data_IF_562191312625
#
_entry.id   IF_562191312625
#
_cell.length_a   1.000
_cell.length_b   1.000
_cell.length_c   1.000
_cell.angle_alpha   90.00
_cell.angle_beta   90.00
_cell.angle_gamma   90.00
#
_symmetry.space_group_name_H-M   'P 1'
#
loop_
_entity.id
_entity.type
_entity.pdbx_description
1 polymer ?
#
# COMPACT_ATOMS: atom_id res chain seq x y z
N UNK A 1 -52.48 56.89 -11.97
CA UNK A 1 -52.80 55.68 -12.02
C UNK A 1 -51.81 55.07 -13.01
N UNK A 2 -50.70 54.70 -13.24
CA UNK A 2 -49.47 54.12 -13.64
C UNK A 2 -49.69 52.45 -13.58
N UNK A 3 -49.48 52.17 -14.34
CA UNK A 3 -49.20 50.73 -14.44
C UNK A 3 -47.77 50.25 -14.77
N UNK A 4 -47.84 49.28 -13.47
CA UNK A 4 -46.11 48.97 -14.33
C UNK A 4 -46.76 47.39 -15.06
N UNK A 5 -46.35 47.31 -16.46
CA UNK A 5 -46.21 46.31 -17.17
C UNK A 5 -45.06 45.54 -16.63
N UNK A 6 -44.60 44.91 -16.00
CA UNK A 6 -43.57 43.66 -15.78
C UNK A 6 -43.53 42.35 -17.19
N UNK A 7 -42.84 43.22 -18.12
CA UNK A 7 -42.31 41.87 -19.01
C UNK A 7 -41.18 40.81 -18.29
N UNK A 8 -42.28 40.24 -18.11
CA UNK A 8 -41.72 38.42 -18.05
C UNK A 8 -41.23 37.84 -19.08
N UNK A 9 -40.15 37.97 -19.74
CA UNK A 9 -39.38 37.09 -20.73
C UNK A 9 -39.88 35.55 -20.41
N UNK A 10 -40.51 35.07 -21.10
CA UNK A 10 -40.80 33.95 -21.11
C UNK A 10 -39.45 33.04 -21.03
N UNK A 11 -39.00 32.54 -19.98
CA UNK A 11 -38.01 31.45 -19.70
C UNK A 11 -38.73 30.37 -20.59
N UNK A 12 -37.92 29.79 -21.58
CA UNK A 12 -38.50 28.74 -22.53
C UNK A 12 -37.65 27.68 -21.63
N UNK A 13 -38.67 26.69 -21.37
CA UNK A 13 -38.31 25.17 -20.56
C UNK A 13 -37.58 24.82 -21.26
N UNK A 14 -36.43 25.25 -21.33
CA UNK A 14 -35.25 24.33 -21.38
C UNK A 14 -34.93 23.11 -20.31
N UNK A 15 -35.76 22.17 -21.07
CA UNK A 15 -36.02 21.10 -19.60
C UNK A 15 -34.43 20.84 -19.06
N UNK A 16 -34.66 21.28 -17.78
CA UNK A 16 -33.24 20.56 -16.92
C UNK A 16 -32.47 19.28 -16.61
N UNK A 17 -33.35 18.19 -17.50
CA UNK A 17 -32.81 17.29 -17.48
C UNK A 17 -32.67 16.58 -18.74
N UNK A 18 -32.64 17.39 -19.89
CA UNK A 18 -31.75 17.12 -21.37
C UNK A 18 -30.79 17.73 -21.60
N UNK A 19 -30.10 18.38 -20.64
CA UNK A 19 -29.00 19.20 -20.64
C UNK A 19 -28.05 18.49 -20.31
N UNK A 20 -27.33 18.14 -21.88
CA UNK A 20 -25.61 17.00 -21.35
C UNK A 20 -25.50 16.12 -20.99
N UNK A 21 -25.56 14.91 -21.12
CA UNK A 21 -25.73 13.56 -20.55
C UNK A 21 -24.07 13.32 -21.44
N UNK A 22 -23.95 14.07 -22.93
CA UNK A 22 -22.76 13.18 -23.82
C UNK A 22 -21.63 13.67 -23.04
N UNK A 23 -20.55 12.70 -23.17
CA UNK A 23 -19.40 12.65 -23.37
C UNK A 23 -18.57 13.67 -24.07
N UNK A 24 -18.01 14.75 -23.90
CA UNK A 24 -17.45 15.79 -24.67
C UNK A 24 -15.97 15.49 -24.85
N UNK A 25 -15.35 16.01 -25.85
CA UNK A 25 -13.52 15.79 -25.72
C UNK A 25 -12.80 14.66 -25.97
N UNK A 26 -13.92 13.62 -26.40
CA UNK A 26 -13.79 11.96 -26.25
C UNK A 26 -12.43 11.92 -27.01
N UNK A 27 -11.13 11.51 -26.58
CA UNK A 27 -10.18 11.11 -27.33
C UNK A 27 -9.67 9.87 -27.25
N UNK A 28 -8.86 9.13 -28.34
CA UNK A 28 -8.49 8.03 -28.04
C UNK A 28 -7.14 7.94 -27.38
N UNK A 29 -7.32 7.12 -25.93
CA UNK A 29 -6.14 7.26 -25.72
C UNK A 29 -5.01 6.08 -25.39
N UNK A 30 -5.50 4.75 -25.54
CA UNK A 30 -5.30 3.50 -26.22
C UNK A 30 -5.83 2.53 -26.67
N UNK A 31 -5.30 1.57 -27.31
CA UNK A 31 -5.82 0.49 -28.20
C UNK A 31 -4.50 -0.60 -27.88
N UNK A 32 -5.27 -1.74 -27.69
CA UNK A 32 -4.54 -2.36 -26.93
C UNK A 32 -4.36 -3.25 -28.41
N UNK A 33 -3.12 -3.40 -28.38
CA UNK A 33 -2.11 -4.43 -29.59
C UNK A 33 -3.07 -5.78 -30.05
N UNK A 34 -3.03 -6.72 -28.77
CA UNK A 34 -2.94 -8.13 -29.01
C UNK A 34 -4.55 -8.40 -27.95
N UNK A 35 -4.94 -7.64 -27.26
CA UNK A 35 -6.32 -7.35 -26.58
C UNK A 35 -7.25 -7.01 -27.35
N UNK A 36 -8.66 -6.94 -27.09
CA UNK A 36 -9.76 -6.67 -27.20
C UNK A 36 -10.30 -4.96 -26.92
N UNK A 37 -9.84 -4.61 -26.28
CA UNK A 37 -10.26 -3.01 -25.18
C UNK A 37 -9.45 -2.36 -26.33
N UNK A 38 -9.98 -0.86 -26.19
CA UNK A 38 -9.98 0.60 -26.43
C UNK A 38 -10.05 1.61 -25.14
N UNK A 39 -8.95 2.25 -24.99
CA UNK A 39 -9.50 3.32 -23.60
C UNK A 39 -9.69 4.78 -24.56
N UNK A 40 -10.31 5.83 -24.04
CA UNK A 40 -10.78 7.12 -24.47
C UNK A 40 -10.80 7.71 -23.24
N UNK A 41 -10.04 9.16 -23.07
CA UNK A 41 -10.06 10.29 -22.36
C UNK A 41 -11.63 11.01 -22.49
N UNK A 42 -12.60 11.49 -21.80
CA UNK A 42 -13.72 12.14 -22.07
C UNK A 42 -13.96 12.81 -20.70
N UNK A 43 -14.76 14.17 -20.83
CA UNK A 43 -15.31 15.26 -20.70
C UNK A 43 -16.62 15.23 -20.06
N UNK A 44 -17.52 15.13 -18.91
CA UNK A 44 -18.44 15.07 -18.05
C UNK A 44 -19.05 16.02 -17.35
N UNK A 45 -19.88 17.24 -17.82
CA UNK A 45 -20.19 17.91 -16.46
C UNK A 45 -18.67 18.83 -15.73
N UNK A 46 -17.60 18.75 -16.64
CA UNK A 46 -16.26 19.34 -16.17
C UNK A 46 -15.48 18.60 -15.54
N UNK A 47 -15.83 17.21 -15.34
CA UNK A 47 -15.07 16.29 -15.46
C UNK A 47 -14.06 15.24 -15.61
N UNK A 48 -12.94 15.10 -16.28
CA UNK A 48 -12.54 14.09 -16.91
C UNK A 48 -12.42 12.67 -16.55
N UNK A 49 -13.22 11.77 -17.35
CA UNK A 49 -13.10 9.95 -17.30
C UNK A 49 -12.17 9.64 -17.97
N UNK A 50 -12.02 8.32 -17.97
CA UNK A 50 -11.61 7.07 -18.72
C UNK A 50 -12.92 6.63 -18.89
N UNK A 51 -12.72 6.22 -20.13
CA UNK A 51 -13.84 5.15 -21.26
C UNK A 51 -12.90 3.79 -21.60
N UNK A 52 -13.65 2.65 -21.08
CA UNK A 52 -12.94 1.59 -21.58
C UNK A 52 -14.69 0.84 -22.41
N UNK A 53 -14.19 -0.07 -23.85
CA UNK A 53 -14.82 -0.11 -24.37
C UNK A 53 -13.76 -1.27 -25.27
N UNK A 54 -15.20 -2.03 -26.19
CA UNK A 54 -14.63 -3.14 -26.60
C UNK A 54 -14.25 -2.26 -28.03
N UNK A 55 -13.02 -2.86 -28.82
CA UNK A 55 -12.66 -2.52 -30.17
C UNK A 55 -13.78 -3.10 -31.35
N UNK A 56 -14.17 -2.78 -32.59
CA UNK A 56 -15.27 -2.34 -33.18
C UNK A 56 -15.64 -3.50 -33.79
N UNK A 57 -14.52 -4.69 -33.96
CA UNK A 57 -14.20 -5.88 -34.56
C UNK A 57 -14.60 -7.25 -33.24
N UNK A 58 -14.81 -7.06 -32.04
CA UNK A 58 -15.25 -7.40 -30.92
C UNK A 58 -16.62 -7.05 -30.06
N UNK A 59 -17.19 -5.86 -30.59
CA UNK A 59 -18.39 -5.29 -30.33
C UNK A 59 -19.44 -6.23 -30.25
N UNK A 60 -19.56 -7.22 -30.86
CA UNK A 60 -20.59 -7.91 -31.22
C UNK A 60 -20.53 -9.33 -30.88
N UNK A 61 -19.44 -9.81 -30.49
CA UNK A 61 -19.05 -11.29 -29.93
C UNK A 61 -19.43 -11.54 -28.65
N UNK A 62 -20.09 -12.21 -28.29
CA UNK A 62 -20.78 -12.41 -26.45
C UNK A 62 -19.50 -12.90 -25.83
N UNK A 63 -18.83 -13.64 -25.84
CA UNK A 63 -17.94 -13.68 -24.58
C UNK A 63 -16.86 -12.47 -24.35
N UNK A 64 -16.65 -11.65 -25.63
CA UNK A 64 -16.08 -10.16 -24.94
C UNK A 64 -16.80 -9.41 -24.17
N UNK A 65 -18.30 -9.24 -24.97
CA UNK A 65 -19.47 -8.11 -23.84
C UNK A 65 -19.10 -8.91 -22.70
N UNK A 66 -19.54 -10.16 -22.41
CA UNK A 66 -19.61 -10.64 -20.68
C UNK A 66 -18.51 -10.60 -20.03
N UNK A 67 -17.16 -10.42 -21.28
CA UNK A 67 -15.64 -10.46 -19.92
C UNK A 67 -15.64 -8.91 -19.54
N UNK A 68 -16.34 -7.92 -20.46
CA UNK A 68 -16.21 -6.77 -20.02
C UNK A 68 -17.25 -6.73 -18.97
N UNK A 69 -18.71 -6.98 -18.74
CA UNK A 69 -19.71 -7.19 -18.02
C UNK A 69 -19.27 -7.25 -16.98
N UNK A 70 -18.20 -8.49 -16.74
CA UNK A 70 -17.53 -9.28 -15.45
C UNK A 70 -16.36 -8.38 -14.92
N UNK A 71 -15.97 -7.64 -16.09
CA UNK A 71 -14.76 -6.28 -15.60
C UNK A 71 -15.44 -5.22 -14.46
N UNK A 72 -16.38 -4.81 -15.16
CA UNK A 72 -17.31 -3.71 -14.92
C UNK A 72 -17.86 -4.55 -12.69
N UNK A 73 -18.64 -5.78 -13.05
CA UNK A 73 -18.81 -5.95 -11.93
C UNK A 73 -17.60 -6.52 -10.73
N UNK A 74 -16.59 -6.69 -11.27
CA UNK A 74 -15.61 -6.77 -10.62
C UNK A 74 -15.23 -5.37 -9.83
N UNK A 75 -14.77 -4.47 -11.03
CA UNK A 75 -14.53 -3.17 -10.58
C UNK A 75 -15.38 -2.51 -9.37
N UNK A 76 -16.96 -2.86 -9.52
CA UNK A 76 -17.63 -1.77 -8.81
C UNK A 76 -17.76 -2.60 -7.63
N UNK A 77 -17.08 -3.43 -7.07
CA UNK A 77 -17.04 -4.18 -5.93
C UNK A 77 -15.54 -3.26 -5.58
N UNK A 78 -15.08 -2.81 -5.64
CA UNK A 78 -13.32 -2.34 -5.30
C UNK A 78 -13.62 -1.21 -5.17
N UNK A 79 -13.60 -0.69 -3.39
CA UNK A 79 -13.29 0.53 -3.48
C UNK A 79 -12.53 0.89 -2.26
N UNK A 80 -10.99 1.58 -3.14
CA UNK A 80 -10.02 1.58 -2.12
C UNK A 80 -8.84 2.51 -2.47
N UNK A 81 -8.03 3.29 -1.80
CA UNK A 81 -7.83 4.68 -2.27
C UNK A 81 -6.49 4.32 -3.77
N UNK A 82 -5.97 3.09 -3.21
CA UNK A 82 -4.56 2.30 -4.30
C UNK A 82 -5.84 1.29 -5.42
N UNK A 83 -6.97 1.96 -5.99
CA UNK A 83 -7.33 0.80 -7.03
C UNK A 83 -7.85 2.32 -7.47
N UNK A 84 -8.26 1.87 -8.75
CA UNK A 84 -8.89 2.49 -9.71
C UNK A 84 -10.37 2.48 -9.86
N UNK A 85 -11.12 3.70 -9.21
CA UNK A 85 -12.70 3.52 -8.98
C UNK A 85 -13.45 3.36 -10.38
N UNK A 86 -13.92 2.33 -10.51
CA UNK A 86 -15.25 2.23 -11.59
C UNK A 86 -16.64 2.83 -10.98
N UNK A 87 -17.14 3.27 -12.25
CA UNK A 87 -18.23 4.31 -11.81
C UNK A 87 -19.17 3.51 -12.32
N UNK A 88 -19.63 3.25 -13.49
CA UNK A 88 -20.76 2.58 -13.79
C UNK A 88 -20.25 2.65 -15.50
N UNK A 89 -21.86 1.67 -15.79
CA UNK A 89 -21.66 1.00 -17.30
C UNK A 89 -22.38 1.68 -17.96
N UNK A 90 -22.21 2.39 -19.09
CA UNK A 90 -23.31 2.86 -19.84
C UNK A 90 -22.97 2.90 -21.61
N UNK A 91 -23.94 3.11 -22.18
CA UNK A 91 -23.80 3.03 -23.64
C UNK A 91 -23.51 4.31 -24.27
N UNK A 92 -22.33 4.69 -24.85
CA UNK A 92 -22.31 5.58 -25.33
C UNK A 92 -21.66 5.54 -26.70
N UNK A 93 -22.22 6.80 -27.38
CA UNK A 93 -22.66 6.57 -28.47
C UNK A 93 -20.96 6.61 -29.56
N UNK A 94 -21.47 5.57 -30.39
CA UNK A 94 -20.16 5.37 -31.47
C UNK A 94 -18.91 4.58 -30.48
N UNK A 95 -19.17 4.05 -29.26
CA UNK A 95 -18.57 2.94 -28.60
C UNK A 95 -19.08 2.17 -28.23
N UNK A 96 -20.30 2.07 -28.15
CA UNK A 96 -21.17 0.58 -27.31
C UNK A 96 -21.26 0.79 -25.84
N UNK A 97 -21.11 -0.03 -25.62
CA UNK A 97 -21.08 -0.76 -23.76
C UNK A 97 -19.87 -0.27 -23.76
N UNK A 98 -19.49 0.33 -22.58
CA UNK A 98 -18.50 1.40 -22.03
C UNK A 98 -18.36 1.28 -20.44
N UNK A 99 -17.50 0.92 -19.92
CA UNK A 99 -17.31 0.88 -18.90
C UNK A 99 -16.47 2.28 -18.16
N UNK A 100 -17.17 3.38 -17.39
CA UNK A 100 -16.77 4.93 -17.05
C UNK A 100 -15.82 3.98 -16.09
N UNK A 101 -14.60 4.99 -15.64
CA UNK A 101 -13.49 4.77 -14.69
C UNK A 101 -13.31 6.06 -14.72
N UNK A 102 -12.92 6.48 -13.28
CA UNK A 102 -12.03 7.68 -12.83
C UNK A 102 -10.79 8.20 -13.73
N UNK A 103 -10.89 9.02 -13.77
CA UNK A 103 -9.62 9.70 -14.65
C UNK A 103 -8.16 9.72 -13.59
N UNK A 104 -7.15 8.84 -13.75
CA UNK A 104 -5.84 8.95 -12.62
C UNK A 104 -4.46 9.71 -13.67
N UNK A 105 -4.91 11.01 -12.75
CA UNK A 105 -3.37 12.16 -13.56
C UNK A 105 -2.21 11.77 -13.27
N UNK A 106 -1.35 10.94 -14.01
CA UNK A 106 -0.39 10.38 -13.60
C UNK A 106 0.32 9.42 -14.65
N UNK A 107 1.60 8.92 -14.25
CA UNK A 107 2.34 8.00 -15.72
C UNK A 107 2.05 6.46 -14.96
N UNK A 108 2.15 5.62 -16.09
CA UNK A 108 1.99 4.25 -15.78
C UNK A 108 4.10 3.81 -15.31
N UNK A 109 3.44 3.22 -14.11
CA UNK A 109 5.06 2.68 -13.68
C UNK A 109 6.00 2.32 -14.78
N UNK A 110 5.57 1.35 -15.92
CA UNK A 110 6.25 0.97 -16.58
C UNK A 110 7.44 2.27 -17.22
N UNK A 111 6.84 3.61 -17.41
CA UNK A 111 7.37 4.68 -17.85
C UNK A 111 7.56 5.57 -16.59
N UNK A 112 7.34 4.86 -15.74
CA UNK A 112 8.78 5.80 -14.53
C UNK A 112 9.99 4.65 -14.08
N UNK A 113 9.66 3.55 -14.89
CA UNK A 113 10.70 3.05 -14.96
C UNK A 113 11.84 3.16 -15.89
N UNK A 114 11.15 3.09 -17.32
CA UNK A 114 12.26 3.74 -18.09
C UNK A 114 12.81 4.64 -18.58
N UNK A 115 12.20 5.30 -18.19
CA UNK A 115 12.88 7.06 -17.75
C UNK A 115 13.39 6.69 -15.90
N UNK A 116 13.90 5.83 -15.78
CA UNK A 116 14.68 5.94 -14.21
C UNK A 116 14.05 7.04 -13.03
N UNK A 117 13.22 7.33 -13.42
CA UNK A 117 12.71 8.64 -12.47
C UNK A 117 11.96 7.46 -10.95
N UNK A 118 11.87 6.65 -10.29
CA UNK A 118 11.91 6.18 -9.36
C UNK A 118 13.17 6.12 -8.14
N UNK A 119 12.12 7.34 -7.07
CA UNK A 119 13.79 7.62 -5.98
C UNK A 119 13.24 6.08 -5.26
N UNK A 120 14.44 5.65 -4.16
CA UNK A 120 14.56 4.85 -3.30
C UNK A 120 13.39 5.26 -2.26
N UNK A 121 12.71 6.24 -1.58
CA UNK A 121 11.14 6.61 -1.21
C UNK A 121 10.19 6.63 -1.98
N UNK A 122 10.01 6.94 -2.75
CA UNK A 122 8.90 6.31 -4.00
C UNK A 122 8.33 5.23 -4.50
N UNK A 123 9.80 4.56 -4.41
CA UNK A 123 9.84 2.53 -4.18
C UNK A 123 9.26 2.00 -3.19
N UNK A 124 9.91 2.68 -2.28
CA UNK A 124 9.19 2.14 -0.87
C UNK A 124 7.69 2.55 -0.61
N UNK A 125 7.28 3.74 -0.90
CA UNK A 125 5.75 4.06 -1.28
C UNK A 125 5.39 3.05 -2.17
N UNK A 126 5.62 3.08 -3.26
CA UNK A 126 4.70 2.22 -4.56
C UNK A 126 4.44 0.87 -3.89
N UNK A 127 5.94 -0.02 -3.04
CA UNK A 127 5.48 -1.47 -2.66
C UNK A 127 4.75 -1.46 -1.89
N UNK A 128 4.39 -1.01 -0.63
CA UNK A 128 4.14 -0.82 0.15
C UNK A 128 2.14 -0.52 -0.24
N UNK A 129 1.86 0.42 -0.86
CA UNK A 129 0.45 0.96 -1.49
C UNK A 129 -0.14 -0.43 -2.36
N UNK A 130 1.01 -0.63 -3.25
CA UNK A 130 0.27 -2.11 -3.93
C UNK A 130 0.23 -3.39 -2.96
N UNK A 131 0.63 -3.83 -1.98
CA UNK A 131 0.49 -4.32 -1.09
C UNK A 131 -1.20 -4.48 -0.46
N UNK A 132 -1.05 -2.94 0.26
CA UNK A 132 -2.36 -2.46 0.59
C UNK A 132 -3.87 -2.90 -0.32
N UNK A 133 -3.47 -2.47 -1.76
CA UNK A 133 -4.63 -2.84 -2.48
C UNK A 133 -4.47 -4.28 -2.50
N UNK A 134 -3.71 -5.56 -3.09
CA UNK A 134 -3.77 -6.45 -3.32
C UNK A 134 -4.23 -7.24 -1.90
N UNK A 135 -3.50 -6.80 -0.23
CA UNK A 135 -4.21 -7.41 0.65
C UNK A 135 -6.16 -6.98 0.64
N UNK A 136 -6.14 -5.79 -0.11
CA UNK A 136 -7.64 -5.51 0.02
C UNK A 136 -9.03 -6.37 -0.44
N UNK A 137 -7.99 -6.34 -2.17
CA UNK A 137 -8.56 -7.77 -3.04
C UNK A 137 -8.51 -9.17 -2.51
N UNK A 138 -8.07 -9.69 -1.77
CA UNK A 138 -7.59 -10.80 -1.25
C UNK A 138 -8.08 -10.85 -0.59
N UNK A 139 -8.44 -10.13 0.58
CA UNK A 139 -9.83 -10.14 1.19
C UNK A 139 -11.34 -10.41 0.67
N UNK A 140 -11.27 -9.88 0.01
CA UNK A 140 -12.56 -9.87 -0.96
C UNK A 140 -12.77 -11.09 -1.91
N UNK A 141 -11.62 -12.18 -1.78
CA UNK A 141 -11.41 -13.07 -2.85
C UNK A 141 -11.18 -12.89 -4.10
N UNK A 142 -10.78 -11.45 -4.65
CA UNK A 142 -10.88 -11.56 -6.14
C UNK A 142 -9.00 -11.59 -6.29
N UNK A 143 -8.92 -11.33 -7.29
CA UNK A 143 -7.14 -12.09 -7.73
C UNK A 143 -7.49 -11.49 -8.61
N UNK A 144 -6.10 -10.47 -8.73
CA UNK A 144 -5.97 -9.79 -9.94
C UNK A 144 -5.51 -10.30 -11.36
N UNK A 145 -4.48 -11.12 -11.04
CA UNK A 145 -3.74 -11.85 -12.41
C UNK A 145 -3.16 -11.62 -13.70
N UNK A 146 -2.87 -10.03 -13.73
CA UNK A 146 -2.61 -9.60 -14.99
C UNK A 146 -1.82 -8.07 -14.50
N UNK A 147 -0.97 -8.66 -13.05
CA UNK A 147 -0.30 -7.36 -12.17
C UNK A 147 0.99 -7.04 -13.15
N UNK A 148 1.29 -5.95 -13.52
CA UNK A 148 2.61 -5.36 -14.26
C UNK A 148 2.66 -4.11 -14.53
N UNK A 149 3.74 -3.54 -14.34
CA UNK A 149 3.96 -2.34 -14.34
C UNK A 149 2.68 -1.54 -15.25
N UNK A 150 2.76 -1.72 -16.65
CA UNK A 150 1.83 -0.92 -17.26
C UNK A 150 0.12 -0.67 -16.58
N UNK A 151 -0.05 -1.66 -15.77
CA UNK A 151 -1.23 -2.05 -15.11
C UNK A 151 -1.12 -0.95 -14.07
N UNK A 152 -0.48 -0.28 -13.31
CA UNK A 152 -0.29 0.52 -12.28
C UNK A 152 -0.05 1.84 -12.46
N UNK A 153 -0.74 2.92 -12.26
CA UNK A 153 -0.26 4.24 -12.25
C UNK A 153 0.05 4.83 -11.28
N UNK A 154 1.42 5.77 -11.18
CA UNK A 154 1.71 6.49 -10.07
C UNK A 154 1.05 8.36 -10.26
N UNK A 155 0.11 8.70 -9.53
CA UNK A 155 0.15 9.99 -9.44
C UNK A 155 1.00 10.99 -9.88
N UNK A 156 0.89 12.34 -10.25
CA UNK A 156 1.34 13.50 -10.19
C UNK A 156 1.31 13.95 -9.16
N UNK A 157 0.01 14.35 -8.76
CA UNK A 157 0.07 14.80 -6.75
C UNK A 157 -0.48 13.57 -5.87
N UNK A 158 0.52 13.81 -5.30
CA UNK A 158 1.25 13.29 -4.33
C UNK A 158 1.30 11.52 -4.62
N UNK A 159 2.12 11.23 -5.99
CA UNK A 159 2.76 10.10 -5.96
C UNK A 159 2.46 8.69 -5.79
N UNK A 160 0.70 8.53 -5.45
CA UNK A 160 0.22 7.32 -4.85
C UNK A 160 -0.13 6.72 -6.48
N UNK A 161 0.00 5.02 -5.68
CA UNK A 161 -0.53 3.98 -6.81
C UNK A 161 -1.91 3.63 -6.86
N UNK A 162 -2.24 4.13 -8.41
CA UNK A 162 -3.57 3.29 -8.91
C UNK A 162 -3.97 2.21 -9.47
N UNK A 163 -3.95 1.18 -9.11
CA UNK A 163 -4.01 -0.12 -9.67
C UNK A 163 -4.89 -0.05 -10.67
N UNK A 164 -5.05 -0.48 -12.13
CA UNK A 164 -5.59 -0.25 -13.11
C UNK A 164 -5.97 -1.31 -13.86
N UNK A 165 -7.32 -1.53 -14.47
CA UNK A 165 -7.31 -2.92 -15.14
C UNK A 165 -8.07 -4.48 -14.78
N UNK A 166 -9.04 -4.94 -14.52
CA UNK A 166 -9.47 -5.88 -13.90
C UNK A 166 -10.13 -7.01 -14.91
N UNK A 167 -9.82 -7.01 -15.95
CA UNK A 167 -10.43 -7.61 -17.18
C UNK A 167 -9.87 -9.27 -17.16
N UNK A 168 -8.66 -9.53 -16.57
CA UNK A 168 -8.56 -11.32 -16.33
C UNK A 168 -9.11 -11.64 -14.83
N UNK A 169 -9.05 -10.80 -13.88
CA UNK A 169 -9.64 -10.72 -12.19
C UNK A 169 -10.59 -12.16 -12.53
N UNK A 170 -11.36 -12.01 -13.60
CA UNK A 170 -12.34 -13.45 -13.45
C UNK A 170 -12.12 -14.33 -13.96
N UNK A 171 -12.11 -15.84 -13.64
CA UNK A 171 -11.49 -17.13 -13.87
C UNK A 171 -11.90 -17.40 -15.45
N UNK A 172 -12.71 -17.12 -15.44
CA UNK A 172 -13.40 -17.50 -17.11
C UNK A 172 -12.99 -16.79 -18.13
N UNK A 173 -12.90 -15.36 -17.51
CA UNK A 173 -12.40 -14.41 -18.70
C UNK A 173 -10.50 -14.34 -18.53
N UNK A 174 -10.40 -14.97 -17.63
CA UNK A 174 -8.88 -15.18 -17.93
C UNK A 174 -8.21 -16.52 -18.74
N UNK A 175 -9.00 -17.19 -18.84
CA UNK A 175 -9.06 -18.88 -19.56
C UNK A 175 -9.13 -18.18 -21.27
N UNK A 176 -10.48 -17.36 -21.56
CA UNK A 176 -10.78 -17.48 -23.06
C UNK A 176 -9.67 -15.84 -23.38
N UNK A 177 -9.75 -14.81 -22.37
CA UNK A 177 -8.88 -13.73 -23.22
C UNK A 177 -7.50 -13.77 -23.01
N UNK A 178 -7.02 -14.54 -22.44
CA UNK A 178 -5.54 -14.92 -22.22
C UNK A 178 -5.19 -15.38 -23.51
N UNK A 179 -4.07 -14.27 -24.41
CA UNK A 179 -3.86 -14.92 -25.33
C UNK A 179 -2.07 -15.33 -25.40
N UNK A 180 -1.82 -16.47 -25.82
CA UNK A 180 -0.15 -16.56 -25.27
C UNK A 180 0.93 -15.44 -25.33
N UNK A 181 0.40 -14.26 -26.09
CA UNK A 181 1.57 -13.08 -26.28
C UNK A 181 1.33 -12.00 -25.32
N UNK A 182 0.69 -12.18 -24.40
CA UNK A 182 0.46 -11.20 -23.06
C UNK A 182 2.15 -11.33 -22.22
N UNK A 183 2.69 -10.21 -22.09
CA UNK A 183 3.52 -9.88 -21.19
C UNK A 183 4.03 -11.18 -20.19
N UNK A 184 4.82 -12.52 -20.61
CA UNK A 184 4.86 -13.60 -19.89
C UNK A 184 6.08 -13.42 -18.85
N UNK A 185 6.62 -12.33 -18.30
CA UNK A 185 7.29 -11.80 -17.43
C UNK A 185 6.91 -11.87 -15.94
N UNK A 186 5.58 -11.59 -16.11
CA UNK A 186 5.22 -11.26 -14.91
C UNK A 186 3.94 -12.10 -14.62
N UNK A 187 3.70 -13.29 -15.24
CA UNK A 187 2.21 -14.74 -15.03
C UNK A 187 3.29 -15.47 -14.41
N UNK A 188 2.69 -15.80 -12.78
CA UNK A 188 3.45 -17.50 -12.36
C UNK A 188 3.34 -18.23 -12.77
N UNK A 189 4.26 -19.26 -12.86
CA UNK A 189 4.61 -20.00 -13.58
C UNK A 189 3.16 -21.04 -13.55
N UNK A 190 2.90 -21.46 -11.97
CA UNK A 190 1.43 -22.51 -12.41
C UNK A 190 0.54 -21.82 -12.95
N UNK A 191 0.42 -20.55 -13.04
CA UNK A 191 -0.96 -20.18 -14.07
C UNK A 191 -0.87 -20.64 -15.58
N UNK A 192 0.40 -20.85 -15.87
CA UNK A 192 0.41 -22.01 -17.29
C UNK A 192 0.45 -23.00 -17.40
N UNK A 193 0.01 -23.79 -16.26
CA UNK A 193 -0.89 -24.96 -16.48
C UNK A 193 -2.17 -25.19 -16.84
N UNK A 194 -1.93 -25.96 -17.65
CA UNK A 194 -3.88 -26.42 -17.41
C UNK A 194 -4.66 -26.99 -16.58
N UNK A 195 -5.90 -26.28 -16.48
CA UNK A 195 -6.22 -26.83 -14.72
C UNK A 195 -6.23 -25.61 -13.80
N UNK A 196 -4.93 -25.15 -13.61
CA UNK A 196 -5.05 -24.24 -12.46
C UNK A 196 -5.47 -23.73 -12.05
N UNK A 197 -5.88 -24.00 -10.65
CA UNK A 197 -6.75 -22.55 -10.16
C UNK A 197 -5.69 -21.71 -9.71
N UNK A 198 -6.17 -20.38 -10.43
CA UNK A 198 -5.62 -19.12 -9.63
C UNK A 198 -5.81 -18.88 -8.46
N UNK A 199 -4.89 -18.36 -7.34
CA UNK A 199 -4.65 -18.07 -6.23
C UNK A 199 -3.95 -17.18 -5.76
N UNK A 200 -4.22 -16.25 -4.84
CA UNK A 200 -3.71 -14.91 -4.10
C UNK A 200 -2.48 -14.84 -4.44
N UNK A 201 -1.29 -16.67 -4.42
CA UNK A 201 0.07 -16.68 -4.09
C UNK A 201 0.52 -16.21 -5.53
N UNK A 202 -0.87 -16.60 -7.19
CA UNK A 202 -0.24 -15.76 -8.06
C UNK A 202 -0.06 -14.06 -8.18
N UNK A 203 -1.04 -13.76 -7.35
CA UNK A 203 -1.04 -12.50 -7.59
C UNK A 203 0.84 -11.99 -6.70
N UNK A 204 1.48 -12.38 -5.64
CA UNK A 204 1.99 -12.29 -5.18
C UNK A 204 3.62 -12.68 -6.04
N UNK A 205 3.33 -13.52 -6.79
CA UNK A 205 4.83 -14.02 -8.24
C UNK A 205 4.71 -12.59 -8.97
N UNK A 206 3.51 -11.97 -8.78
CA UNK A 206 3.47 -11.09 -10.12
C UNK A 206 3.89 -9.44 -9.40
N UNK A 207 3.56 -9.30 -8.20
CA UNK A 207 3.89 -7.88 -7.11
C UNK A 207 5.83 -8.39 -7.12
N UNK A 208 6.09 -9.90 -7.01
CA UNK A 208 7.67 -10.15 -6.88
C UNK A 208 8.30 -9.39 -8.49
N UNK A 209 7.71 -9.59 -9.65
CA UNK A 209 8.31 -9.23 -10.66
C UNK A 209 8.33 -7.50 -10.94
N UNK A 210 7.24 -7.00 -10.68
CA UNK A 210 6.75 -5.61 -10.37
C UNK A 210 8.41 -5.06 -9.60
N UNK A 211 8.11 -5.99 -7.87
CA UNK A 211 9.31 -5.11 -6.87
C UNK A 211 10.69 -5.61 -7.58
N UNK A 212 10.80 -6.53 -8.40
CA UNK A 212 12.36 -6.23 -8.95
C UNK A 212 12.76 -5.80 -10.02
N UNK A 213 11.69 -5.23 -10.96
CA UNK A 213 11.90 -3.90 -11.90
C UNK A 213 12.30 -2.58 -11.21
N UNK A 214 11.33 -2.63 -9.93
CA UNK A 214 11.63 -1.38 -9.11
C UNK A 214 13.45 -1.56 -8.49
N UNK A 215 13.60 -2.91 -8.28
CA UNK A 215 14.75 -2.55 -7.22
C UNK A 215 16.03 -2.80 -8.17
N UNK A 216 15.51 -3.32 -9.60
CA UNK A 216 16.69 -3.08 -10.39
C UNK A 216 16.67 -1.46 -10.95
N UNK A 217 15.90 -0.52 -11.01
CA UNK A 217 16.51 0.90 -11.14
C UNK A 217 17.05 1.14 -9.99
N UNK A 218 15.94 1.03 -9.00
CA UNK A 218 16.60 1.94 -7.52
C UNK A 218 18.32 0.98 -6.57
N UNK A 219 18.51 0.26 -7.33
CA UNK A 219 19.61 -0.39 -6.38
C UNK A 219 19.39 -1.08 -5.21
N UNK A 220 18.05 -1.62 -5.17
CA UNK A 220 17.90 -1.99 -3.67
C UNK A 220 17.93 -2.68 -3.25
N UNK A 221 19.03 -3.66 -3.02
CA UNK A 221 19.25 -4.97 -1.78
C UNK A 221 17.89 -5.29 -0.74
N UNK A 222 16.89 -4.43 -0.19
CA UNK A 222 16.29 -5.06 0.10
C UNK A 222 15.24 -4.78 -0.33
N UNK A 223 14.75 -4.54 -1.79
CA UNK A 223 13.55 -4.85 -2.56
C UNK A 223 13.97 -6.22 -3.65
N UNK A 224 15.40 -5.87 -4.11
CA UNK A 224 16.13 -7.31 -4.21
C UNK A 224 15.79 -8.74 -3.20
N UNK A 225 15.84 -8.78 -2.55
CA UNK A 225 15.50 -9.89 -1.57
C UNK A 225 13.98 -10.41 -1.31
N UNK A 226 13.15 -9.22 -1.52
CA UNK A 226 11.40 -9.44 -1.45
C UNK A 226 10.97 -9.72 -2.68
N UNK A 227 11.79 -9.14 -3.73
CA UNK A 227 11.49 -9.64 -4.84
C UNK A 227 11.35 -11.37 -5.37
N UNK A 228 12.98 -11.76 -4.39
CA UNK A 228 13.44 -13.02 -4.69
C UNK A 228 12.36 -14.15 -4.14
N UNK A 229 11.88 -13.79 -2.80
CA UNK A 229 11.05 -14.61 -1.92
C UNK A 229 9.54 -14.53 -2.42
N UNK A 230 9.08 -13.07 -3.37
CA UNK A 230 7.67 -13.61 -3.88
C UNK A 230 7.86 -13.90 -5.12
N UNK A 231 8.78 -14.35 -6.30
CA UNK A 231 9.13 -15.23 -7.08
C UNK A 231 9.61 -16.87 -7.28
N UNK A 232 9.38 -17.02 -6.06
CA UNK A 232 9.58 -18.61 -5.67
C UNK A 232 9.41 -19.42 -6.38
N UNK A 233 9.38 -20.25 -7.39
CA UNK A 233 9.17 -21.56 -8.47
C UNK A 233 8.16 -22.01 -7.58
N UNK A 234 8.38 -22.76 -6.24
CA UNK A 234 7.23 -23.26 -5.53
C UNK A 234 6.55 -22.63 -4.90
N UNK A 235 5.16 -22.82 -4.71
CA UNK A 235 3.86 -22.24 -4.54
C UNK A 235 4.00 -22.51 -2.98
N UNK A 236 4.66 -23.32 -2.14
CA UNK A 236 4.69 -23.51 -0.94
C UNK A 236 5.58 -22.88 0.14
N UNK A 237 6.57 -22.41 -0.86
CA UNK A 237 7.78 -21.95 -0.39
C UNK A 237 7.55 -20.33 -0.43
N UNK A 238 6.58 -19.37 -0.70
CA UNK A 238 6.04 -18.47 -1.29
C UNK A 238 5.31 -17.98 -0.71
N UNK A 239 5.19 -16.61 -0.13
CA UNK A 239 4.63 -16.32 1.26
C UNK A 239 2.99 -16.82 0.61
N UNK A 240 2.36 -16.99 1.41
CA UNK A 240 0.86 -17.55 1.33
C UNK A 240 -0.24 -15.94 1.03
N UNK A 241 0.05 -15.26 1.82
CA UNK A 241 -0.55 -14.04 1.86
C UNK A 241 0.17 -12.72 1.85
N UNK A 242 -0.14 -10.99 1.46
CA UNK A 242 0.48 -10.05 1.57
C UNK A 242 0.87 -9.95 2.99
N UNK A 243 0.14 -10.47 4.08
CA UNK A 243 0.60 -10.12 5.52
C UNK A 243 1.73 -10.96 5.72
N UNK A 244 1.89 -12.09 5.12
CA UNK A 244 2.99 -13.00 5.57
C UNK A 244 4.31 -12.42 4.92
N UNK A 245 3.67 -11.44 3.64
CA UNK A 245 4.72 -10.94 2.92
C UNK A 245 5.69 -9.72 4.04
N UNK A 246 4.51 -8.94 4.77
CA UNK A 246 4.78 -7.83 5.14
C UNK A 246 5.88 -7.94 6.60
N UNK A 247 5.27 -9.26 6.95
CA UNK A 247 5.83 -10.10 8.53
C UNK A 247 7.90 -10.40 8.07
N UNK A 248 7.46 -10.69 6.84
CA UNK A 248 9.45 -10.98 6.67
C UNK A 248 9.71 -9.37 6.24
N UNK A 249 9.34 -8.67 5.27
CA UNK A 249 10.11 -7.63 4.72
C UNK A 249 9.89 -6.57 6.04
N UNK A 250 9.36 -6.68 7.34
CA UNK A 250 9.54 -5.28 8.49
C UNK A 250 9.78 -6.43 9.49
N UNK A 251 10.15 -7.28 9.54
CA UNK A 251 10.39 -8.38 10.95
C UNK A 251 11.75 -7.72 11.80
N UNK A 252 12.72 -7.57 10.83
CA UNK A 252 14.14 -7.38 11.45
C UNK A 252 13.94 -5.88 11.86
N UNK A 253 13.63 -4.99 11.85
CA UNK A 253 13.87 -3.75 12.58
C UNK A 253 12.72 -3.85 13.53
N UNK A 254 11.73 -4.27 13.71
CA UNK A 254 11.02 -4.86 14.69
C UNK A 254 11.86 -5.33 16.13
N UNK A 255 12.43 -6.32 16.01
CA UNK A 255 13.36 -6.72 16.92
C UNK A 255 14.48 -6.26 16.83
N UNK A 256 15.29 -5.59 15.99
CA UNK A 256 16.35 -4.34 16.48
C UNK A 256 15.72 -3.52 17.50
N UNK A 257 14.68 -3.03 17.23
CA UNK A 257 13.78 -1.76 18.17
C UNK A 257 13.95 -1.93 19.62
N UNK A 258 13.37 -3.37 19.56
CA UNK A 258 13.03 -4.27 20.66
C UNK A 258 13.69 -3.95 21.65
N UNK A 259 14.91 -5.18 20.95
CA UNK A 259 15.99 -5.07 21.62
C UNK A 259 17.12 -4.48 22.01
N UNK A 260 17.03 -3.09 21.67
CA UNK A 260 17.56 -2.26 21.62
C UNK A 260 17.11 -1.18 22.69
N UNK A 261 15.48 -1.27 23.24
CA UNK A 261 14.99 -0.95 24.26
C UNK A 261 14.88 -1.47 25.39
N UNK A 262 15.08 -2.98 25.35
CA UNK A 262 15.19 -3.60 26.12
C UNK A 262 16.87 -3.35 27.00
N UNK A 263 17.91 -3.53 26.22
CA UNK A 263 18.88 -3.22 26.41
C UNK A 263 19.31 -1.60 27.13
N UNK A 264 18.74 -0.99 26.72
CA UNK A 264 18.80 0.24 27.47
C UNK A 264 18.06 0.56 28.68
N UNK A 265 16.65 -0.83 28.86
CA UNK A 265 16.04 -1.07 30.12
C UNK A 265 16.99 -1.35 31.27
N UNK A 266 17.85 -2.54 30.66
CA UNK A 266 18.55 -2.98 31.30
C UNK A 266 19.85 -2.24 31.98
N UNK A 267 20.45 -1.38 31.35
CA UNK A 267 21.37 -0.45 31.72
C UNK A 267 20.79 0.35 33.14
N UNK A 268 19.70 0.89 32.56
CA UNK A 268 19.15 1.50 33.72
C UNK A 268 19.30 0.94 34.72
N UNK A 269 18.25 -0.43 35.19
CA UNK A 269 18.38 -1.03 36.09
C UNK A 269 19.70 -0.74 36.78
N UNK A 270 20.91 -1.47 35.72
CA UNK A 270 21.92 -1.68 36.27
C UNK A 270 22.59 -0.29 37.26
N UNK A 271 22.38 0.51 36.51
CA UNK A 271 22.69 2.09 37.12
C UNK A 271 21.82 2.57 38.52
N UNK A 272 20.39 2.45 38.68
CA UNK A 272 20.03 2.14 39.95
C UNK A 272 20.18 1.41 40.88
N UNK A 273 20.72 -0.12 40.37
CA UNK A 273 21.52 -0.82 41.09
C UNK A 273 22.91 -0.81 42.01
N UNK A 274 23.42 0.00 40.86
CA UNK A 274 24.59 0.35 41.73
C UNK A 274 24.84 1.35 42.52
N UNK A 275 23.65 2.58 42.56
CA UNK A 275 23.76 3.78 42.78
C UNK A 275 23.37 3.28 44.38
N UNK A 276 22.13 2.62 44.48
CA UNK A 276 21.60 2.26 45.95
C UNK A 276 22.70 1.13 46.51
N UNK A 277 23.35 0.67 45.86
CA UNK A 277 24.67 0.03 46.78
C UNK A 277 25.61 0.84 47.33
N UNK A 278 25.98 2.16 46.33
CA UNK A 278 26.66 2.90 46.58
C UNK A 278 26.27 3.84 48.93
N UNK A 279 24.76 4.08 47.66
CA UNK A 279 24.23 4.69 48.87
C UNK A 279 23.79 3.88 50.26
N UNK A 280 24.16 3.08 50.12
CA UNK A 280 24.25 1.95 51.63
C UNK A 280 25.21 1.94 51.93
N UNK A 281 26.35 1.85 51.13
CA UNK A 281 27.81 1.75 51.84
C UNK A 281 28.22 2.88 52.20
N UNK A 282 27.90 3.94 51.85
CA UNK A 282 28.46 5.73 52.12
C UNK A 282 27.32 5.77 53.83
N UNK A 283 26.14 5.06 54.04
CA UNK A 283 25.24 5.52 54.72
C UNK A 283 26.05 4.51 56.27
N UNK A 284 26.26 2.99 55.89
CA UNK A 284 26.88 2.45 56.65
C UNK A 284 28.47 2.68 57.40
N UNK A 285 29.14 3.56 56.07
CA UNK A 285 30.42 4.18 56.91
C UNK A 285 29.66 5.28 57.51
N UNK A 286 28.86 6.45 57.67
CA UNK A 286 28.68 7.41 58.12
C UNK A 286 28.13 6.82 59.58
N UNK A 287 27.71 5.69 59.44
CA UNK A 287 27.00 5.43 61.24
C UNK A 287 28.66 4.71 61.84
N UNK A 288 29.56 4.01 61.29
CA UNK A 288 30.37 3.41 61.97
C UNK A 288 31.54 4.89 62.27
N UNK A 289 31.65 5.70 61.62
CA UNK A 289 32.09 6.99 62.32
C UNK A 289 31.65 7.87 62.92
N UNK A 290 29.35 7.49 62.96
CA UNK A 290 29.31 8.14 64.32
C UNK A 290 29.27 7.52 65.59
N UNK A 291 29.49 6.36 65.08
CA UNK A 291 29.37 4.93 66.32
C UNK A 291 30.90 5.04 67.22
N UNK A 292 32.17 5.67 66.69
CA UNK A 292 33.40 5.81 66.97
C UNK A 292 33.16 7.16 68.00
N UNK A 293 32.91 8.24 67.10
CA UNK A 293 32.52 9.65 68.21
C UNK A 293 31.93 9.40 69.27
N UNK A 294 30.74 8.61 69.55
CA UNK A 294 30.50 8.77 70.55
C UNK A 294 30.79 7.80 71.69
N UNK A 295 31.69 6.65 71.11
CA UNK A 295 32.35 6.12 72.20
C UNK A 295 34.04 7.19 72.52
N UNK A 296 34.15 7.88 71.95
CA UNK A 296 35.26 8.31 72.18
C UNK A 296 34.91 9.59 73.18
N UNK A 297 33.71 10.45 73.27
CA UNK A 297 33.25 11.05 74.00
C UNK A 297 32.77 10.25 75.52
N UNK A 298 32.58 8.83 76.01
CA UNK A 298 32.33 8.34 76.99
C UNK A 298 33.59 7.98 77.48
N UNK A 299 34.69 7.85 77.03
CA UNK A 299 36.28 7.35 77.51
C UNK A 299 36.55 8.90 78.12
N UNK A 300 36.34 9.96 77.62
CA UNK A 300 36.73 11.12 78.17
C UNK A 300 36.21 11.26 79.86
N UNK A 301 34.73 10.98 79.54
CA UNK A 301 34.09 11.34 81.10
C UNK A 301 34.48 10.29 82.24
N UNK A 302 35.15 9.48 82.05
CA UNK A 302 35.67 8.23 83.34
C UNK A 302 37.32 8.66 83.72
N UNK A 303 37.92 9.11 82.81
CA UNK A 303 39.19 9.52 83.59
C UNK A 303 39.15 11.13 84.36
N UNK A 304 37.89 11.81 84.74
CA UNK A 304 38.18 12.79 85.33
C UNK A 304 37.41 12.31 87.11
N UNK A 305 37.49 11.06 87.29
CA UNK A 305 36.40 10.82 88.87
C UNK A 305 37.39 10.11 89.76
N UNK A 306 38.59 10.04 89.24
CA UNK A 306 40.25 9.16 90.49
C UNK A 306 41.29 10.44 90.70
N UNK A 307 40.50 10.92 91.51
CA UNK A 307 41.09 11.72 92.42
C UNK A 307 40.53 12.19 93.37
N UNK A 308 40.10 11.72 94.59
CA UNK A 308 40.10 12.37 95.97
C UNK A 308 39.53 11.48 96.81
N UNK A 309 40.06 10.61 97.91
CA UNK A 309 40.09 10.17 99.01
C UNK A 309 41.16 9.35 99.22
N UNK A 310 41.98 10.80 99.79
CA UNK A 310 43.00 10.25 101.07
C UNK A 310 43.41 11.75 101.87
N UNK A 311 42.21 11.67 103.09
CA UNK A 311 42.92 12.19 104.12
C UNK A 311 41.49 13.01 104.86
N UNK A 312 42.21 11.71 106.33
CA UNK A 312 41.07 12.19 107.74
C UNK A 312 40.46 10.64 107.97
#
# INVERSE_FOLDING_TARGET
>A
TSGFTTNIKEITDADPMTGNNEYKNLKEFYVSESGHARLFTATKYGKRFMLKCLKKDFLYIPVYQQALSKEFEIGLQLEHPNICHTIELEQVDGLGTTIVMEYVDGDNLQTLIDRQQITPSLAEKIVCQLMDALEYMHNKQIIHRDLKPSNIMVTHNGQNVKIIDFGLSDSDSFYVLKTPAGTSGYIAPEQLLPGAKSEARADIYSLGCVINDIANVTNSNKLKKMAALCTTRDTNLRPQSINELRSHSFSSSRYIIATIILAIYCLIMAGIIVATYYNRSKQAAEEETGIQTQNGDSNKWNDNKIVDYQQW
#
